data_IF_690209574619
#
_entry.id   IF_690209574619
#
_cell.length_a   1.000
_cell.length_b   1.000
_cell.length_c   1.000
_cell.angle_alpha   90.00
_cell.angle_beta   90.00
_cell.angle_gamma   90.00
#
_symmetry.space_group_name_H-M   'P 1'
#
loop_
_entity.id
_entity.type
_entity.pdbx_description
1 polymer ?
#
# COMPACT_ATOMS: atom_id res chain seq x y z
N UNK A 1 -23.13 -57.50 16.97
CA UNK A 1 -23.24 -55.97 17.41
C UNK A 1 -22.89 -55.33 15.84
N UNK A 2 -23.56 -55.81 14.90
CA UNK A 2 -22.79 -55.08 13.39
C UNK A 2 -23.93 -54.51 12.67
N UNK A 3 -24.59 -53.58 12.97
CA UNK A 3 -25.48 -52.64 11.77
C UNK A 3 -25.69 -51.09 12.24
N UNK A 4 -24.79 -50.35 12.92
CA UNK A 4 -24.73 -49.67 13.34
C UNK A 4 -23.67 -48.74 12.56
N UNK A 5 -22.28 -49.24 12.06
CA UNK A 5 -21.61 -48.58 11.44
C UNK A 5 -21.45 -48.47 9.43
N UNK A 6 -22.87 -49.26 9.69
CA UNK A 6 -23.05 -49.01 7.75
C UNK A 6 -23.47 -48.00 7.66
N UNK A 7 -24.59 -47.40 8.55
CA UNK A 7 -25.45 -46.26 8.34
C UNK A 7 -24.53 -44.76 7.93
N UNK A 8 -23.53 -44.70 9.07
CA UNK A 8 -22.73 -43.51 8.70
C UNK A 8 -21.36 -43.29 7.69
N UNK A 9 -21.69 -44.21 6.76
CA UNK A 9 -20.68 -44.26 5.63
C UNK A 9 -21.49 -44.00 4.23
N UNK A 10 -22.59 -43.99 4.28
CA UNK A 10 -23.83 -43.77 3.21
C UNK A 10 -24.28 -42.47 3.09
N UNK A 11 -24.29 -41.34 4.80
CA UNK A 11 -24.77 -40.19 4.58
C UNK A 11 -23.73 -39.51 4.07
N UNK A 12 -22.25 -39.87 4.02
CA UNK A 12 -21.23 -38.78 3.50
C UNK A 12 -21.03 -38.51 2.27
N UNK A 13 -21.77 -39.54 1.32
CA UNK A 13 -21.66 -39.94 -0.08
C UNK A 13 -22.72 -38.93 -0.97
N UNK A 14 -23.72 -38.12 -0.02
CA UNK A 14 -24.81 -37.49 -0.67
C UNK A 14 -24.64 -36.01 -0.32
N UNK A 15 -23.59 -35.98 0.29
CA UNK A 15 -23.35 -34.85 0.98
C UNK A 15 -22.47 -33.35 -0.02
N UNK A 16 -21.93 -34.22 -1.05
CA UNK A 16 -20.79 -33.18 -2.03
C UNK A 16 -21.40 -33.07 -3.30
N UNK A 17 -22.92 -32.71 -3.04
CA UNK A 17 -23.76 -32.77 -4.56
C UNK A 17 -24.51 -31.58 -4.86
N UNK A 18 -24.36 -30.34 -4.25
CA UNK A 18 -25.09 -29.43 -4.73
C UNK A 18 -23.86 -28.05 -3.82
N UNK A 19 -23.11 -27.49 -4.86
CA UNK A 19 -22.80 -25.87 -4.68
C UNK A 19 -21.95 -25.90 -5.57
N UNK A 20 -22.01 -26.00 -6.91
CA UNK A 20 -22.37 -25.19 -7.99
C UNK A 20 -22.79 -24.61 -8.49
N UNK A 21 -22.52 -22.90 -7.73
CA UNK A 21 -22.90 -21.60 -8.74
C UNK A 21 -21.69 -20.58 -8.32
N UNK A 22 -21.65 -20.11 -9.68
CA UNK A 22 -21.25 -18.86 -10.58
C UNK A 22 -20.01 -18.77 -9.98
N UNK A 23 -19.47 -19.05 -10.69
CA UNK A 23 -18.49 -18.00 -11.63
C UNK A 23 -18.25 -17.51 -13.02
N UNK A 24 -19.52 -16.71 -12.89
CA UNK A 24 -19.47 -15.69 -14.17
C UNK A 24 -18.15 -15.11 -14.19
N UNK A 25 -17.45 -15.21 -15.02
CA UNK A 25 -16.39 -14.41 -15.68
C UNK A 25 -17.24 -13.38 -16.08
N UNK A 26 -17.18 -12.23 -15.41
CA UNK A 26 -17.11 -10.58 -15.85
C UNK A 26 -15.89 -10.53 -17.20
N UNK A 27 -15.81 -11.23 -18.05
CA UNK A 27 -15.20 -10.07 -19.42
C UNK A 27 -15.90 -9.26 -19.13
N UNK A 28 -15.11 -8.27 -18.70
CA UNK A 28 -15.14 -6.90 -18.82
C UNK A 28 -13.98 -6.70 -20.13
N UNK A 29 -15.76 -6.66 -21.36
CA UNK A 29 -14.90 -6.09 -22.09
C UNK A 29 -14.13 -4.60 -22.40
N UNK A 30 -13.11 -4.75 -22.32
CA UNK A 30 -12.59 -3.46 -22.68
C UNK A 30 -13.05 -2.80 -23.81
N UNK A 31 -13.92 -1.68 -23.65
CA UNK A 31 -14.30 -1.63 -24.88
C UNK A 31 -12.72 -0.98 -25.48
N UNK A 32 -12.73 -0.92 -26.61
CA UNK A 32 -11.79 -0.75 -27.52
C UNK A 32 -12.29 0.84 -28.26
N UNK A 33 -12.19 1.90 -26.82
CA UNK A 33 -12.23 3.13 -27.53
C UNK A 33 -10.71 3.21 -28.22
N UNK A 34 -11.46 2.78 -29.55
CA UNK A 34 -10.64 3.70 -30.63
C UNK A 34 -10.42 5.06 -30.85
N UNK A 35 -9.72 6.02 -30.22
CA UNK A 35 -9.62 7.47 -30.23
C UNK A 35 -9.09 7.84 -32.00
N UNK A 36 -10.12 8.30 -32.79
CA UNK A 36 -9.86 8.74 -34.46
C UNK A 36 -8.62 9.50 -33.78
N UNK A 37 -7.31 9.73 -34.74
CA UNK A 37 -6.69 10.92 -34.45
C UNK A 37 -7.31 11.73 -35.02
N UNK A 38 -7.66 12.94 -34.42
CA UNK A 38 -7.79 14.20 -34.86
C UNK A 38 -6.62 14.89 -34.76
N UNK A 39 -5.91 15.09 -35.87
CA UNK A 39 -5.46 16.40 -36.22
C UNK A 39 -5.18 17.58 -35.93
N UNK A 40 -4.94 18.53 -34.91
CA UNK A 40 -4.57 19.90 -34.43
C UNK A 40 -4.92 19.96 -33.01
N UNK A 41 -4.11 19.63 -31.84
CA UNK A 41 -4.13 20.46 -30.72
C UNK A 41 -2.97 20.13 -30.33
N UNK A 42 -1.58 21.13 -30.07
CA UNK A 42 -0.58 20.91 -28.93
C UNK A 42 -1.02 21.00 -27.77
N UNK A 43 -1.88 19.50 -26.99
CA UNK A 43 -1.84 19.63 -25.67
C UNK A 43 -0.22 19.03 -25.19
N UNK A 44 0.48 20.35 -24.61
CA UNK A 44 1.50 19.92 -23.52
C UNK A 44 0.91 18.64 -22.93
N UNK A 45 1.35 17.73 -22.93
CA UNK A 45 1.34 16.64 -22.48
C UNK A 45 1.94 17.15 -20.59
N UNK A 46 1.76 17.56 -19.78
CA UNK A 46 2.18 18.00 -18.28
C UNK A 46 2.77 17.11 -17.98
N UNK A 47 4.06 16.21 -18.00
CA UNK A 47 5.23 16.00 -17.42
C UNK A 47 4.89 14.82 -16.17
N UNK A 48 5.57 13.96 -16.90
CA UNK A 48 5.81 12.11 -16.05
C UNK A 48 6.38 12.65 -14.71
N UNK A 49 6.59 13.88 -13.99
CA UNK A 49 7.40 14.45 -13.14
C UNK A 49 7.47 14.14 -11.73
N UNK A 50 6.32 13.40 -10.97
CA UNK A 50 6.45 13.55 -9.91
C UNK A 50 6.08 11.88 -8.84
N UNK A 51 6.40 10.74 -9.99
CA UNK A 51 6.13 9.44 -9.64
C UNK A 51 7.68 8.87 -9.65
N UNK A 52 7.74 7.93 -8.49
CA UNK A 52 9.04 7.06 -8.28
C UNK A 52 8.70 5.97 -8.97
N UNK A 53 9.79 5.97 -9.59
CA UNK A 53 9.80 4.52 -10.51
C UNK A 53 10.30 3.28 -9.47
N UNK A 54 11.67 4.00 -9.30
CA UNK A 54 12.38 2.83 -8.41
C UNK A 54 12.84 3.78 -7.15
N UNK A 55 13.23 2.65 -5.69
CA UNK A 55 13.87 3.37 -5.01
C UNK A 55 15.44 4.68 -4.89
N UNK A 56 15.90 4.61 -5.88
CA UNK A 56 16.78 5.02 -6.54
C UNK A 56 16.37 7.14 -6.49
N UNK A 57 14.80 6.92 -7.43
CA UNK A 57 14.69 8.16 -7.47
C UNK A 57 14.34 8.82 -6.11
N UNK A 58 13.72 8.45 -5.22
CA UNK A 58 13.81 8.16 -3.87
C UNK A 58 15.04 9.12 -3.32
N UNK A 59 16.25 9.25 -3.82
CA UNK A 59 17.72 9.52 -3.30
C UNK A 59 17.23 10.97 -2.46
N UNK A 60 16.56 11.59 -2.40
CA UNK A 60 16.42 13.09 -1.87
C UNK A 60 15.88 13.00 -0.65
N UNK A 61 14.89 12.16 -0.36
CA UNK A 61 14.21 11.65 1.03
C UNK A 61 14.47 10.56 1.23
N UNK A 62 15.49 9.86 1.49
CA UNK A 62 16.29 8.27 1.85
C UNK A 62 17.50 9.13 2.53
N UNK A 63 18.37 8.13 3.01
CA UNK A 63 19.68 8.10 3.44
C UNK A 63 20.62 6.32 3.11
N UNK A 64 21.77 6.68 2.80
CA UNK A 64 22.49 5.15 2.77
C UNK A 64 23.05 5.12 3.88
N UNK A 65 22.98 3.75 4.56
CA UNK A 65 23.92 3.72 5.26
C UNK A 65 25.33 3.23 5.02
N UNK A 66 26.24 2.62 5.95
CA UNK A 66 27.98 2.05 5.54
C UNK A 66 27.53 0.94 4.75
N UNK A 67 26.58 0.02 4.40
CA UNK A 67 26.50 -0.85 3.83
C UNK A 67 25.86 -0.62 2.75
N UNK A 68 25.40 0.64 2.14
CA UNK A 68 24.94 1.06 0.78
C UNK A 68 23.52 0.67 0.79
N UNK A 69 22.80 0.44 1.88
CA UNK A 69 21.45 0.12 2.02
C UNK A 69 20.54 1.41 2.38
N UNK A 70 19.66 1.17 1.08
CA UNK A 70 18.75 2.95 1.67
C UNK A 70 17.46 2.14 2.76
N UNK A 71 18.00 3.59 3.44
CA UNK A 71 16.62 4.07 4.65
C UNK A 71 16.02 5.14 4.99
N UNK A 72 15.09 5.17 5.48
CA UNK A 72 14.29 6.34 6.20
C UNK A 72 14.18 6.09 7.21
N UNK A 73 14.22 7.48 7.96
CA UNK A 73 13.95 7.61 9.49
C UNK A 73 12.64 8.29 9.62
N UNK A 74 11.75 7.26 10.53
CA UNK A 74 10.05 7.43 10.42
C UNK A 74 9.85 7.90 11.97
N UNK A 75 9.52 8.70 12.86
CA UNK A 75 8.71 8.71 14.24
C UNK A 75 7.95 7.41 14.04
N UNK A 76 8.03 6.46 15.02
CA UNK A 76 7.38 5.34 15.30
C UNK A 76 7.15 5.81 16.78
N UNK A 77 5.77 4.66 16.83
CA UNK A 77 5.59 4.50 18.82
C UNK A 77 5.74 3.22 19.46
N UNK A 78 6.39 3.14 20.02
CA UNK A 78 7.32 2.15 20.68
C UNK A 78 6.68 2.05 22.81
N UNK A 79 5.64 1.26 22.93
CA UNK A 79 5.22 1.30 24.56
C UNK A 79 4.50 2.89 25.11
N UNK A 80 4.08 3.47 23.83
CA UNK A 80 3.73 4.74 24.29
C UNK A 80 4.58 6.12 24.25
N UNK A 81 5.23 5.60 23.87
CA UNK A 81 6.44 6.53 23.83
C UNK A 81 6.73 7.14 21.75
N UNK A 82 7.06 8.08 21.65
CA UNK A 82 7.36 8.57 20.63
C UNK A 82 8.89 8.43 20.13
N UNK A 83 9.60 7.14 19.05
CA UNK A 83 10.58 7.23 18.58
C UNK A 83 11.13 7.24 17.25
N UNK A 84 12.40 7.35 17.10
CA UNK A 84 13.10 7.33 15.87
C UNK A 84 13.16 6.10 15.67
N UNK A 85 12.75 5.64 14.12
CA UNK A 85 12.73 3.95 13.60
C UNK A 85 13.48 4.33 12.41
N UNK A 86 14.49 3.45 12.20
CA UNK A 86 15.26 3.19 10.69
C UNK A 86 14.70 2.26 9.83
N UNK A 87 13.89 2.67 8.56
CA UNK A 87 13.31 1.73 7.97
C UNK A 87 14.08 1.07 6.52
N UNK A 88 14.36 -0.04 6.32
CA UNK A 88 14.58 -0.51 5.25
C UNK A 88 14.37 -1.24 4.40
N UNK A 89 14.58 -1.51 2.83
CA UNK A 89 13.96 -2.45 2.35
C UNK A 89 14.03 -3.38 2.80
N UNK A 90 13.33 -4.70 2.39
CA UNK A 90 13.50 -6.00 2.56
C UNK A 90 14.32 -6.79 2.09
N UNK A 91 15.39 -7.66 2.88
CA UNK A 91 16.70 -8.20 1.61
C UNK A 91 16.38 -9.56 1.46
N UNK A 92 15.23 -9.96 1.46
CA UNK A 92 14.70 -10.91 0.49
C UNK A 92 13.83 -11.01 -0.35
N UNK A 93 13.49 -9.71 -0.92
CA UNK A 93 12.73 -9.45 -2.26
C UNK A 93 13.59 -8.97 -3.36
N UNK A 94 13.24 -8.84 -4.51
CA UNK A 94 13.54 -8.15 -5.49
C UNK A 94 13.26 -6.53 -4.66
N UNK A 95 14.54 -5.41 -5.17
CA UNK A 95 14.24 -4.30 -4.56
C UNK A 95 13.56 -3.13 -5.60
N UNK A 96 13.25 -3.93 -7.05
CA UNK A 96 13.09 -2.96 -7.76
C UNK A 96 12.00 -2.71 -7.86
N UNK A 97 10.93 -2.71 -7.15
CA UNK A 97 9.26 -2.49 -6.96
C UNK A 97 9.37 -1.84 -5.81
N UNK A 98 9.88 -2.00 -4.54
CA UNK A 98 9.64 -1.41 -3.36
C UNK A 98 10.58 0.00 -3.12
N UNK A 99 9.49 1.09 -2.12
CA UNK A 99 9.99 1.93 -1.82
C UNK A 99 9.64 2.14 -0.15
N UNK A 100 10.49 2.97 0.32
CA UNK A 100 10.29 3.89 1.54
C UNK A 100 8.98 5.07 1.84
N UNK A 101 8.69 5.12 2.92
CA UNK A 101 8.09 5.89 3.31
C UNK A 101 7.48 6.17 5.15
N UNK A 102 7.07 6.91 5.59
CA UNK A 102 6.44 7.06 6.59
C UNK A 102 5.03 6.98 6.84
N UNK A 103 4.40 6.61 7.61
CA UNK A 103 3.15 7.46 7.71
C UNK A 103 2.53 7.51 9.08
N UNK A 104 1.15 8.23 9.25
CA UNK A 104 0.66 8.25 10.74
C UNK A 104 -1.12 7.97 10.15
N UNK A 105 -1.38 6.79 11.02
CA UNK A 105 -3.22 6.71 11.59
C UNK A 105 -3.42 7.10 12.87
N UNK A 106 -4.31 7.95 12.83
CA UNK A 106 -4.75 8.80 14.00
C UNK A 106 -6.15 8.95 13.96
N UNK A 107 -6.81 8.86 15.23
CA UNK A 107 -8.11 8.54 15.56
C UNK A 107 -8.53 9.38 16.87
N UNK A 108 -9.53 10.69 17.45
CA UNK A 108 -9.07 11.21 18.52
C UNK A 108 -7.67 11.05 19.20
N UNK A 109 -7.41 11.05 20.42
CA UNK A 109 -5.95 10.89 20.33
C UNK A 109 -5.43 9.41 20.51
N UNK A 110 -5.98 8.64 19.56
CA UNK A 110 -4.92 7.42 19.36
C UNK A 110 -4.38 7.45 18.07
N UNK A 111 -2.98 7.70 17.85
CA UNK A 111 -2.20 7.65 16.59
C UNK A 111 -0.97 6.53 16.73
N UNK A 112 -1.36 6.26 15.19
CA UNK A 112 0.27 5.47 15.00
C UNK A 112 0.66 5.57 13.95
N UNK A 113 2.18 5.73 14.25
CA UNK A 113 3.33 5.91 12.87
C UNK A 113 4.30 4.97 13.05
N UNK A 114 4.75 4.64 12.26
CA UNK A 114 6.06 3.63 11.56
C UNK A 114 6.18 4.22 9.74
N UNK A 115 7.06 2.83 10.17
CA UNK A 115 7.78 2.60 8.53
C UNK A 115 6.52 2.20 7.78
N UNK A 116 6.06 2.65 6.38
CA UNK A 116 5.48 2.26 5.07
C UNK A 116 6.11 1.74 4.04
N UNK A 117 6.66 0.68 4.23
CA UNK A 117 7.59 -0.22 3.06
C UNK A 117 6.80 -1.04 2.07
N UNK A 118 6.64 -0.48 1.25
CA UNK A 118 5.75 -1.30 0.19
C UNK A 118 6.20 -1.16 -1.37
N UNK A 119 5.18 -1.48 -2.61
CA UNK A 119 5.58 -1.81 -3.84
C UNK A 119 5.47 0.29 -4.24
N UNK A 120 6.30 0.72 -4.98
CA UNK A 120 5.95 1.64 -5.55
C UNK A 120 5.02 2.59 -6.28
N UNK A 121 3.75 1.84 -6.85
CA UNK A 121 2.81 2.46 -6.70
C UNK A 121 1.79 2.32 -6.27
N UNK A 122 1.92 1.42 -5.02
CA UNK A 122 1.06 1.63 -3.43
C UNK A 122 2.03 3.16 -2.48
N UNK A 123 2.90 3.78 -2.75
CA UNK A 123 3.56 4.82 -2.18
C UNK A 123 2.87 6.62 -3.33
N UNK A 124 2.22 6.37 -4.22
CA UNK A 124 2.16 7.30 -4.84
C UNK A 124 1.14 8.43 -3.96
N UNK A 125 0.26 7.87 -3.11
CA UNK A 125 -0.58 9.03 -2.48
C UNK A 125 0.28 9.71 -1.18
N UNK A 126 1.18 9.09 -1.50
CA UNK A 126 2.23 10.21 -0.44
C UNK A 126 2.79 11.24 -0.79
N UNK A 127 2.99 11.88 0.18
CA UNK A 127 3.21 13.84 0.18
C UNK A 127 4.90 13.57 0.11
N UNK A 128 5.21 14.63 -0.18
CA UNK A 128 6.39 14.71 -0.22
C UNK A 128 6.99 15.53 1.26
N UNK A 129 7.65 15.14 2.51
CA UNK A 129 8.36 16.24 3.33
C UNK A 129 7.05 16.46 3.95
N UNK A 130 5.58 15.94 4.06
CA UNK A 130 4.83 16.44 5.06
C UNK A 130 3.42 15.27 5.04
N UNK A 131 3.48 15.37 6.45
CA UNK A 131 1.66 14.11 6.47
C UNK A 131 0.69 14.61 6.62
N UNK A 132 -0.02 14.73 5.54
CA UNK A 132 -1.32 15.65 5.70
C UNK A 132 -2.85 14.43 5.16
N UNK A 133 -3.64 14.79 6.14
CA UNK A 133 -4.92 13.77 5.86
C UNK A 133 -5.62 14.30 5.23
N UNK A 134 -6.67 13.87 4.04
CA UNK A 134 -7.75 14.92 4.25
C UNK A 134 -8.59 14.14 5.24
N UNK A 135 -10.01 14.92 5.82
CA UNK A 135 -10.78 14.40 6.31
C UNK A 135 -11.58 13.49 6.25
N UNK A 136 -11.58 12.28 7.05
CA UNK A 136 -12.32 10.89 6.95
C UNK A 136 -13.67 11.32 7.32
N UNK A 137 -14.78 10.68 6.88
CA UNK A 137 -16.03 10.67 7.39
C UNK A 137 -15.88 9.63 8.46
N UNK A 138 -15.68 8.97 8.70
CA UNK A 138 -15.33 7.42 9.61
C UNK A 138 -14.48 8.33 10.51
N UNK A 139 -13.88 9.75 10.78
CA UNK A 139 -13.06 10.04 11.87
C UNK A 139 -11.61 9.72 11.53
N UNK A 140 -11.34 8.79 11.13
CA UNK A 140 -9.77 7.80 11.10
C UNK A 140 -9.10 8.45 9.63
N UNK A 141 -8.33 9.07 10.56
CA UNK A 141 -7.27 10.25 9.54
C UNK A 141 -6.08 9.41 9.32
N UNK A 142 -5.47 9.25 8.08
CA UNK A 142 -4.08 8.36 7.17
C UNK A 142 -3.64 9.40 6.17
N UNK A 143 -1.97 9.50 6.68
CA UNK A 143 -1.05 10.03 6.01
C UNK A 143 -0.46 9.34 5.78
N UNK A 144 0.82 9.52 4.48
CA UNK A 144 1.98 8.92 4.68
C UNK A 144 3.02 9.89 3.27
N UNK A 145 4.28 9.78 3.76
CA UNK A 145 5.21 10.86 3.82
C UNK A 145 6.29 10.53 3.49
N UNK A 146 7.44 11.02 2.27
CA UNK A 146 8.59 10.76 1.96
C UNK A 146 9.53 11.89 3.22
N UNK A 147 10.47 11.58 3.39
CA UNK A 147 11.39 11.89 3.77
C UNK A 147 11.75 11.38 5.64
N UNK A 148 12.49 11.91 5.84
CA UNK A 148 13.12 11.83 7.32
C UNK A 148 12.36 12.56 8.07
N UNK A 149 11.36 11.59 9.45
CA UNK A 149 10.75 12.12 10.14
C UNK A 149 9.22 13.12 9.74
N UNK A 150 9.17 12.82 8.53
CA UNK A 150 7.99 13.40 7.68
C UNK A 150 6.47 13.26 8.65
N UNK A 151 6.51 12.00 9.35
CA UNK A 151 5.30 11.74 9.54
C UNK A 151 5.35 12.18 11.50
N UNK A 152 6.21 13.23 11.89
CA UNK A 152 6.22 13.16 13.08
C UNK A 152 5.37 14.34 13.37
N UNK A 153 5.33 15.15 12.64
CA UNK A 153 4.42 16.71 12.45
C UNK A 153 2.64 16.21 10.83
N UNK A 154 2.11 15.22 12.04
CA UNK A 154 1.40 15.21 11.20
C UNK A 154 -0.52 15.76 11.22
N UNK A 155 -1.07 15.99 10.43
CA UNK A 155 -2.09 16.78 10.72
C UNK A 155 -3.11 16.71 9.32
N UNK A 156 -4.47 17.05 9.46
CA UNK A 156 -5.67 17.07 8.66
C UNK A 156 -5.69 18.83 8.08
N UNK A 157 -5.49 18.51 6.89
CA UNK A 157 -5.49 19.66 5.78
C UNK A 157 -7.24 20.75 6.13
#
# INVERSE_FOLDING_TARGET
MNSLVLCFLLTFLVAQARHHKHHVHHKRQVADNFILMDDSTDQHFTSKKDFFETVADQKEYISYDDEGKPYMICAAQKAGEAVSKRCYLPSDKPAYDMGLACYTLWQGDTVVQDCWVNQMVSLTQCQKRRCVAPESPMGIQFCCCFGHECNDAYKTN
#
